data_IF_915535916667
#
_entry.id   IF_915535916667
#
_cell.length_a   1.000
_cell.length_b   1.000
_cell.length_c   1.000
_cell.angle_alpha   90.00
_cell.angle_beta   90.00
_cell.angle_gamma   90.00
#
_symmetry.space_group_name_H-M   'P 1'
#
loop_
_entity.id
_entity.type
_entity.pdbx_description
1 polymer ?
#
# COMPACT_ATOMS: atom_id res chain seq x y z
N UNK A 1 5.31 -26.21 33.62
CA UNK A 1 4.98 -25.18 33.89
C UNK A 1 6.10 -23.89 33.60
N UNK A 2 7.20 -24.38 32.40
CA UNK A 2 8.38 -22.94 32.60
C UNK A 2 8.78 -23.43 30.63
N UNK A 3 7.94 -24.00 29.46
CA UNK A 3 8.20 -23.46 28.46
C UNK A 3 7.15 -22.71 27.56
N UNK A 4 5.83 -22.40 28.43
CA UNK A 4 5.30 -21.24 27.77
C UNK A 4 5.52 -20.04 27.84
N UNK A 5 6.70 -19.71 29.46
CA UNK A 5 6.91 -18.35 29.55
C UNK A 5 8.78 -17.88 28.85
N UNK A 6 9.01 -18.92 28.36
CA UNK A 6 10.08 -18.90 27.13
C UNK A 6 10.20 -19.20 25.83
N UNK A 7 8.72 -18.41 25.20
CA UNK A 7 8.78 -18.41 23.54
C UNK A 7 8.57 -17.33 23.13
N UNK A 8 9.72 -17.14 23.07
CA UNK A 8 10.41 -15.21 22.46
C UNK A 8 9.72 -15.55 20.74
N UNK A 9 9.81 -17.00 20.48
CA UNK A 9 9.56 -17.04 18.45
C UNK A 9 8.26 -17.04 18.29
N UNK A 10 6.79 -16.83 19.37
CA UNK A 10 5.95 -16.50 19.04
C UNK A 10 5.36 -14.97 19.29
N UNK A 11 6.63 -14.47 20.28
CA UNK A 11 6.41 -12.73 20.54
C UNK A 11 7.01 -12.27 19.25
N UNK A 12 7.96 -12.75 18.69
CA UNK A 12 8.56 -12.09 17.74
C UNK A 12 7.99 -12.46 15.98
N UNK A 13 6.76 -13.68 16.09
CA UNK A 13 5.37 -13.83 15.36
C UNK A 13 4.81 -12.27 15.18
N UNK A 14 4.63 -12.24 16.33
CA UNK A 14 3.33 -10.81 16.59
C UNK A 14 4.22 -9.63 15.92
N UNK A 15 5.17 -9.82 16.31
CA UNK A 15 6.30 -8.00 16.10
C UNK A 15 6.34 -7.77 14.39
N UNK A 16 7.02 -8.88 14.01
CA UNK A 16 7.16 -8.90 12.36
C UNK A 16 5.87 -9.10 11.81
N UNK A 17 4.89 -9.89 12.58
CA UNK A 17 3.47 -9.45 11.99
C UNK A 17 2.83 -8.41 11.97
N UNK A 18 2.87 -7.30 12.94
CA UNK A 18 2.65 -5.59 12.50
C UNK A 18 3.50 -5.30 12.14
N UNK A 19 4.31 -4.96 11.87
CA UNK A 19 5.27 -4.58 10.89
C UNK A 19 4.89 -4.82 9.30
N UNK A 20 4.90 -5.85 9.12
CA UNK A 20 4.21 -6.27 8.14
C UNK A 20 3.06 -5.98 7.79
N UNK A 21 1.90 -5.79 8.71
CA UNK A 21 0.96 -5.31 8.46
C UNK A 21 0.72 -3.92 8.23
N UNK A 22 1.55 -3.16 8.81
CA UNK A 22 1.59 -1.77 8.80
C UNK A 22 2.08 -1.56 7.61
N UNK A 23 3.33 -2.37 6.84
CA UNK A 23 3.96 -2.22 5.24
C UNK A 23 2.86 -2.48 4.38
N UNK A 24 2.21 -3.35 4.55
CA UNK A 24 0.74 -3.18 3.76
C UNK A 24 -0.53 -2.30 3.50
N UNK A 25 -0.45 -1.77 4.47
CA UNK A 25 -0.99 -0.31 4.64
C UNK A 25 -0.65 0.64 4.04
N UNK A 26 0.82 0.77 4.17
CA UNK A 26 1.49 1.93 3.64
C UNK A 26 1.69 1.64 2.05
N UNK A 27 1.35 0.23 1.62
CA UNK A 27 1.52 0.24 0.20
C UNK A 27 0.67 0.24 -0.18
N UNK A 28 -0.85 -0.13 0.47
CA UNK A 28 -2.51 0.24 -0.31
C UNK A 28 -2.10 1.81 -0.48
N UNK A 29 -1.90 2.82 0.08
CA UNK A 29 -2.02 3.82 -0.06
C UNK A 29 -1.22 4.67 -0.97
N UNK A 30 0.34 4.16 -1.33
CA UNK A 30 0.84 4.23 -2.26
C UNK A 30 0.24 4.26 -3.57
N UNK A 31 -0.23 2.49 -3.78
CA UNK A 31 -0.82 1.71 -4.84
C UNK A 31 -2.34 3.47 -5.37
N UNK A 32 -2.71 3.51 -4.28
CA UNK A 32 -3.82 4.23 -4.34
C UNK A 32 -3.29 5.63 -5.33
N UNK A 33 -2.46 6.27 -4.60
CA UNK A 33 -1.22 7.47 -5.41
C UNK A 33 -1.02 7.38 -6.63
N UNK A 34 -0.67 6.31 -7.19
CA UNK A 34 -0.20 5.72 -8.21
C UNK A 34 -1.38 5.80 -9.35
N UNK A 35 -2.01 5.09 -9.26
CA UNK A 35 -3.75 4.60 -9.92
C UNK A 35 -4.07 6.39 -10.18
N UNK A 36 -4.52 7.51 -8.85
CA UNK A 36 -4.76 8.21 -8.90
C UNK A 36 -4.46 9.37 -9.98
N UNK A 37 -2.92 9.18 -9.46
CA UNK A 37 -1.89 10.15 -10.84
C UNK A 37 -2.08 9.56 -12.51
N UNK A 38 -2.05 8.59 -12.04
CA UNK A 38 -2.23 7.98 -13.68
C UNK A 38 -3.55 8.05 -14.51
N UNK A 39 -4.67 7.82 -13.69
CA UNK A 39 -6.16 8.54 -13.90
C UNK A 39 -6.10 9.72 -14.72
N UNK A 40 -5.54 10.70 -13.62
CA UNK A 40 -5.35 12.10 -13.81
C UNK A 40 -4.67 12.36 -15.26
N UNK A 41 -3.50 11.99 -15.51
CA UNK A 41 -2.56 11.89 -17.19
C UNK A 41 -3.14 11.81 -18.14
N UNK A 42 -4.09 9.85 -17.62
CA UNK A 42 -5.05 10.16 -19.37
C UNK A 42 -6.06 11.14 -19.44
N UNK A 43 -6.83 11.57 -18.47
CA UNK A 43 -8.26 12.75 -18.19
C UNK A 43 -7.20 13.96 -18.99
N UNK A 44 -6.42 14.07 -18.56
CA UNK A 44 -6.05 15.72 -19.21
C UNK A 44 -5.39 15.38 -20.57
N UNK A 45 -5.03 14.29 -20.90
CA UNK A 45 -4.42 14.03 -22.38
C UNK A 45 -5.53 14.07 -23.19
N UNK A 46 -6.71 12.94 -22.66
CA UNK A 46 -7.89 13.26 -23.51
C UNK A 46 -8.92 14.54 -23.37
N UNK A 47 -9.05 15.31 -22.43
CA UNK A 47 -9.56 16.45 -22.44
C UNK A 47 -8.20 17.46 -23.81
N UNK A 48 -6.87 17.68 -23.31
CA UNK A 48 -6.51 17.80 -24.43
C UNK A 48 -6.61 17.91 -25.95
N UNK A 49 -6.69 16.30 -26.07
CA UNK A 49 -7.08 15.38 -27.73
C UNK A 49 -8.42 15.94 -27.81
N UNK A 50 -9.34 16.40 -27.06
CA UNK A 50 -10.79 16.57 -27.35
C UNK A 50 -10.71 17.97 -27.68
N UNK A 51 -10.13 19.04 -27.22
CA UNK A 51 -9.97 20.40 -27.49
C UNK A 51 -9.01 20.62 -28.89
N UNK A 52 -8.36 19.83 -29.65
CA UNK A 52 -7.93 20.15 -30.41
C UNK A 52 -8.73 19.19 -31.72
N UNK A 53 -9.33 18.39 -31.54
CA UNK A 53 -10.00 17.72 -32.55
C UNK A 53 -11.68 18.23 -32.84
N UNK A 54 -12.05 19.40 -31.92
CA UNK A 54 -13.31 19.37 -32.05
C UNK A 54 -13.24 21.37 -32.20
#
# INVERSE_FOLDING_TARGET
MKTILRNESGATAIEYGLIVALIVIAMMAALQGVADGTIEIWTTIREQVHAVMG
#
